data_IF_199761710076
#
_entry.id   IF_199761710076
#
_cell.length_a   1.000
_cell.length_b   1.000
_cell.length_c   1.000
_cell.angle_alpha   90.00
_cell.angle_beta   90.00
_cell.angle_gamma   90.00
#
_symmetry.space_group_name_H-M   'P 1'
#
loop_
_entity.id
_entity.type
_entity.pdbx_description
1 polymer ?
#
# COMPACT_ATOMS: atom_id res chain seq x y z
N UNK A 1 -18.15 6.24 -7.51
CA UNK A 1 -18.06 6.17 -6.36
C UNK A 1 -16.70 6.76 -5.87
N UNK A 2 -16.90 7.69 -4.72
CA UNK A 2 -16.07 8.77 -3.96
C UNK A 2 -15.22 7.49 -3.54
N UNK A 3 -13.97 7.74 -3.75
CA UNK A 3 -12.91 6.87 -2.88
C UNK A 3 -12.71 7.90 -1.84
N UNK A 4 -13.31 8.29 -0.60
CA UNK A 4 -12.90 8.70 0.26
C UNK A 4 -11.87 8.34 1.19
N UNK A 5 -10.81 9.32 1.60
CA UNK A 5 -9.88 8.99 2.56
C UNK A 5 -10.26 7.70 3.61
N UNK A 6 -11.44 8.34 4.48
CA UNK A 6 -11.96 7.14 5.33
C UNK A 6 -12.40 5.35 4.43
N UNK A 7 -12.63 5.41 3.62
CA UNK A 7 -12.88 4.57 3.03
C UNK A 7 -11.61 3.71 2.48
N UNK A 8 -10.24 4.25 1.98
CA UNK A 8 -9.10 3.79 2.10
C UNK A 8 -8.37 3.21 3.22
N UNK A 9 -8.49 4.04 4.47
CA UNK A 9 -8.30 4.13 5.65
C UNK A 9 -8.66 2.17 6.40
N UNK A 10 -10.31 2.35 5.99
CA UNK A 10 -11.02 0.75 6.16
C UNK A 10 -11.08 -0.24 6.01
N UNK A 11 -10.47 0.13 4.29
CA UNK A 11 -10.22 -0.87 3.56
C UNK A 11 -8.55 -1.50 3.76
N UNK A 12 -7.67 -0.46 4.53
CA UNK A 12 -5.86 -0.61 4.50
C UNK A 12 -6.51 -1.39 6.01
N UNK A 13 -6.80 -1.33 7.01
CA UNK A 13 -7.16 -1.81 8.52
C UNK A 13 -7.77 -3.21 8.46
N UNK A 14 -8.39 -3.37 7.58
CA UNK A 14 -9.02 -4.83 7.28
C UNK A 14 -7.89 -5.47 6.82
N UNK A 15 -6.96 -5.43 6.38
CA UNK A 15 -5.75 -5.86 5.82
C UNK A 15 -4.88 -5.70 6.56
N UNK A 16 -4.74 -5.02 7.71
CA UNK A 16 -3.59 -5.50 8.31
C UNK A 16 -3.12 -7.29 8.50
N UNK A 17 -2.00 -7.15 8.34
CA UNK A 17 -1.33 -8.29 8.42
C UNK A 17 -1.37 -9.19 7.41
N UNK A 18 -1.83 -9.09 6.50
CA UNK A 18 -2.03 -9.77 5.30
C UNK A 18 -1.02 -9.20 3.92
N UNK A 19 -0.61 -9.62 2.87
CA UNK A 19 0.13 -9.12 2.05
C UNK A 19 -0.52 -8.21 0.88
N UNK A 20 0.40 -7.21 0.53
CA UNK A 20 0.23 -6.14 -0.03
C UNK A 20 0.74 -5.46 -1.12
N UNK A 21 0.78 -5.17 -2.38
CA UNK A 21 1.31 -5.02 -3.13
C UNK A 21 1.36 -3.62 -3.56
N UNK A 22 2.48 -2.66 -3.65
CA UNK A 22 2.35 -1.17 -3.20
C UNK A 22 2.81 -0.82 -5.29
N UNK A 23 2.37 0.06 -5.62
CA UNK A 23 2.61 0.34 -6.98
C UNK A 23 2.69 1.86 -7.24
N UNK A 24 4.04 2.40 -6.84
CA UNK A 24 4.32 3.79 -6.89
C UNK A 24 4.44 4.03 -8.44
N UNK A 25 4.36 5.60 -8.83
CA UNK A 25 4.52 6.09 -9.94
C UNK A 25 6.20 6.99 -10.07
N UNK A 26 7.02 6.40 -10.32
CA UNK A 26 8.59 7.31 -10.40
C UNK A 26 9.40 8.04 -11.52
N UNK A 27 7.67 8.61 -12.02
CA UNK A 27 8.14 9.69 -13.17
C UNK A 27 7.10 9.03 -14.19
N UNK A 28 7.16 9.56 -15.23
CA UNK A 28 6.55 9.73 -16.25
C UNK A 28 6.53 7.92 -17.07
N UNK A 29 7.43 7.08 -16.95
CA UNK A 29 7.06 5.74 -17.60
C UNK A 29 7.61 4.79 -16.71
N UNK A 30 8.16 5.35 -15.39
CA UNK A 30 8.37 4.36 -14.40
C UNK A 30 7.73 4.34 -13.39
N UNK A 31 7.13 2.58 -13.32
CA UNK A 31 6.32 2.11 -12.13
C UNK A 31 7.30 1.23 -11.28
N UNK A 32 6.85 1.70 -10.17
CA UNK A 32 7.84 0.73 -8.77
C UNK A 32 6.78 -0.32 -8.61
N UNK A 33 7.34 -1.10 -8.55
CA UNK A 33 6.37 -2.49 -8.09
C UNK A 33 7.16 -3.48 -6.77
N UNK A 34 6.36 -2.91 -5.58
CA UNK A 34 7.03 -3.44 -4.39
C UNK A 34 5.55 -4.86 -3.64
N UNK A 35 5.80 -5.28 -2.78
CA UNK A 35 5.46 -6.08 -2.15
C UNK A 35 5.70 -6.14 -1.05
N UNK A 36 5.14 -7.06 0.05
CA UNK A 36 5.03 -7.24 1.53
C UNK A 36 4.30 -6.94 2.48
N UNK A 37 3.88 -7.23 3.60
CA UNK A 37 3.12 -7.28 4.82
C UNK A 37 2.69 -5.90 5.04
N UNK A 38 1.12 -6.13 4.94
CA UNK A 38 1.01 -4.41 5.70
C UNK A 38 1.16 -4.82 7.38
N UNK A 39 1.86 -4.13 8.47
CA UNK A 39 1.99 -4.06 9.57
C UNK A 39 1.07 -3.00 10.70
N UNK A 40 1.42 -1.81 10.27
CA UNK A 40 0.49 -1.49 11.08
C UNK A 40 -0.11 -0.20 9.97
N UNK A 41 -0.85 0.54 10.81
CA UNK A 41 -1.95 1.46 9.83
C UNK A 41 -2.22 2.90 11.45
N UNK A 42 -2.23 4.01 10.66
CA UNK A 42 -1.73 5.43 11.62
C UNK A 42 -3.21 6.29 10.81
N UNK A 43 -3.47 6.90 11.64
CA UNK A 43 -4.54 7.88 10.99
C UNK A 43 -4.51 8.43 9.94
N UNK A 44 -3.30 8.93 9.93
CA UNK A 44 -2.72 9.64 8.56
C UNK A 44 -1.98 8.55 7.48
N UNK A 45 -1.32 7.69 7.83
CA UNK A 45 -0.39 6.46 7.25
C UNK A 45 -0.58 4.95 7.50
N UNK A 46 0.39 4.20 6.83
CA UNK A 46 0.44 3.46 7.03
C UNK A 46 1.51 2.88 7.00
N UNK A 47 2.39 1.56 7.30
CA UNK A 47 3.73 0.78 7.11
C UNK A 47 3.66 -0.71 6.43
N UNK A 48 4.12 -0.61 5.42
CA UNK A 48 4.33 -2.10 4.64
C UNK A 48 5.93 -2.56 5.53
N UNK A 49 6.08 -3.61 5.64
CA UNK A 49 7.44 -4.32 5.71
C UNK A 49 7.31 -4.92 4.61
N UNK A 50 8.42 -4.52 3.91
CA UNK A 50 8.62 -4.97 2.79
C UNK A 50 9.72 -6.27 2.75
N UNK A 51 9.22 -6.97 1.89
CA UNK A 51 9.99 -8.52 1.78
C UNK A 51 10.83 -8.87 0.57
N UNK A 52 12.26 -7.82 0.24
CA UNK A 52 12.66 -7.78 -0.30
C UNK A 52 14.41 -8.28 -0.06
N UNK A 53 15.07 -8.81 -0.96
CA UNK A 53 16.44 -8.59 -0.57
C UNK A 53 16.87 -9.31 0.95
N UNK A 54 16.24 -10.40 1.64
CA UNK A 54 16.38 -10.43 2.76
C UNK A 54 16.40 -9.47 3.74
N UNK A 55 16.58 -8.47 3.30
CA UNK A 55 16.42 -7.02 4.05
C UNK A 55 15.06 -6.63 4.61
N UNK A 56 14.48 -6.79 6.23
CA UNK A 56 13.13 -6.63 6.20
C UNK A 56 13.14 -4.92 6.46
N UNK A 57 13.04 -4.21 5.19
CA UNK A 57 12.32 -2.72 5.61
C UNK A 57 11.37 -1.84 5.59
N UNK A 58 10.51 -1.66 6.10
CA UNK A 58 9.75 -0.45 6.72
C UNK A 58 9.59 0.67 5.60
N UNK A 59 8.35 0.32 5.13
CA UNK A 59 8.52 1.81 4.38
C UNK A 59 6.85 2.11 4.89
N UNK A 60 6.31 3.42 4.91
CA UNK A 60 5.54 4.27 5.13
C UNK A 60 5.13 4.90 4.29
N UNK A 61 3.34 4.68 4.07
CA UNK A 61 2.83 5.71 2.31
C UNK A 61 1.99 6.44 3.37
N UNK A 62 1.60 7.33 2.27
CA UNK A 62 0.67 8.14 3.06
C UNK A 62 -1.18 7.67 2.42
N UNK A 63 -1.82 7.63 2.96
CA UNK A 63 -3.20 7.16 2.37
C UNK A 63 -3.98 8.46 1.79
N UNK A 64 -3.27 9.89 1.18
CA UNK A 64 -3.43 10.82 0.78
C UNK A 64 -2.72 10.54 -0.59
N UNK A 65 -1.56 9.77 -0.71
CA UNK A 65 -1.02 9.26 -1.88
C UNK A 65 -1.67 8.51 -2.92
N UNK A 66 -2.69 7.50 -2.00
CA UNK A 66 -3.32 6.53 -3.05
C UNK A 66 -4.26 6.89 -3.03
N UNK A 67 -5.01 8.23 -2.64
CA UNK A 67 -6.29 9.16 -2.76
C UNK A 67 -5.80 9.81 -3.96
N UNK A 68 -4.33 10.56 -4.53
CA UNK A 68 -4.16 10.83 -5.41
C UNK A 68 -3.76 10.29 -6.23
N UNK A 69 -3.40 9.06 -6.20
CA UNK A 69 -3.16 7.83 -7.13
C UNK A 69 -1.45 8.52 -7.41
N UNK A 70 -1.11 8.74 -6.96
CA UNK A 70 0.35 8.67 -7.11
C UNK A 70 0.93 7.33 -6.73
N UNK A 71 0.41 6.15 -5.46
CA UNK A 71 0.78 4.92 -5.26
C UNK A 71 -0.93 4.33 -5.66
N UNK A 72 -0.91 3.22 -5.94
CA UNK A 72 -1.87 2.53 -5.78
C UNK A 72 -1.42 0.87 -4.74
N UNK A 73 -2.34 0.69 -3.91
CA UNK A 73 -2.45 -0.72 -3.56
C UNK A 73 -3.20 -1.78 -3.74
N UNK A 74 -2.28 -2.44 -3.83
CA UNK A 74 -3.36 -3.52 -4.22
C UNK A 74 -3.31 -5.29 -3.06
N UNK A 75 -4.65 -5.87 -2.09
CA UNK A 75 -4.43 -6.65 -1.44
C UNK A 75 -4.22 -8.00 -2.18
N UNK A 76 -3.75 -9.29 -0.96
CA UNK A 76 -3.31 -10.47 -1.70
C UNK A 76 -4.76 -11.20 -1.80
N UNK A 77 -6.04 -10.83 -1.68
CA UNK A 77 -7.27 -11.11 -1.70
C UNK A 77 -8.11 -10.71 -3.29
N UNK A 78 -7.57 -9.52 -3.62
CA UNK A 78 -8.23 -8.99 -4.56
C UNK A 78 -6.78 -9.12 -6.39
N UNK A 79 -5.91 -9.82 -5.79
CA UNK A 79 -5.05 -10.23 -6.94
C UNK A 79 -5.29 -11.49 -7.53
N UNK A 80 -5.39 -11.47 -9.37
CA UNK A 80 -5.44 -12.46 -9.99
C UNK A 80 -4.84 -13.32 -9.54
N UNK A 81 -5.56 -15.06 -9.16
CA UNK A 81 -4.77 -15.87 -9.24
C UNK A 81 -4.58 -16.40 -10.36
#
# INVERSE_FOLDING_TARGET
MPSSLQDIKTKIDAHVGQEVKIIAQAGRKKITERSGILRSTFPSLFVVELDEDANFEHASYSYTDILTKNIDITFADELPS
#
